data_IF_722138860566
#
_entry.id   IF_722138860566
#
_cell.length_a   1.000
_cell.length_b   1.000
_cell.length_c   1.000
_cell.angle_alpha   90.00
_cell.angle_beta   90.00
_cell.angle_gamma   90.00
#
_symmetry.space_group_name_H-M   'P 1'
#
loop_
_entity.id
_entity.type
_entity.pdbx_description
1 polymer ?
#
# COMPACT_ATOMS: atom_id res chain seq x y z
N UNK A 1 -21.10 -2.34 4.13
CA UNK A 1 -19.83 -1.90 4.32
C UNK A 1 -19.04 -2.72 4.30
N UNK A 2 -18.27 -2.77 3.31
CA UNK A 2 -16.80 -3.95 2.76
C UNK A 2 -15.39 -3.11 2.99
N UNK A 3 -14.76 -4.18 3.73
CA UNK A 3 -13.14 -3.77 3.85
C UNK A 3 -12.45 -4.91 2.74
N UNK A 4 -11.78 -4.05 2.07
CA UNK A 4 -10.63 -4.85 1.17
C UNK A 4 -9.88 -5.15 2.15
N UNK A 5 -8.76 -6.31 2.43
CA UNK A 5 -8.00 -6.55 3.60
C UNK A 5 -6.39 -7.06 1.90
N UNK A 6 -5.74 -6.46 2.07
CA UNK A 6 -4.53 -6.52 1.35
C UNK A 6 -3.12 -7.02 1.77
N UNK A 7 -2.93 -8.46 2.19
CA UNK A 7 -1.92 -9.15 2.82
C UNK A 7 -1.21 -9.78 1.69
N UNK A 8 0.29 -10.14 2.46
CA UNK A 8 1.46 -11.08 1.68
C UNK A 8 1.29 -11.99 2.20
N UNK A 9 1.53 -12.95 1.78
CA UNK A 9 1.16 -14.21 1.76
C UNK A 9 2.62 -15.06 1.51
N UNK A 10 3.69 -14.61 1.34
CA UNK A 10 5.34 -14.78 1.69
C UNK A 10 5.86 -13.83 2.33
N UNK A 11 7.43 -13.98 2.39
CA UNK A 11 8.30 -13.03 3.35
C UNK A 11 8.72 -11.96 2.80
N UNK A 12 7.85 -10.70 2.13
CA UNK A 12 8.16 -9.49 1.75
C UNK A 12 7.94 -9.41 0.43
N UNK A 13 8.16 -8.48 -0.29
CA UNK A 13 8.44 -7.76 -1.72
C UNK A 13 7.36 -8.73 -2.56
N UNK A 14 5.83 -8.94 -2.20
CA UNK A 14 5.12 -9.66 -3.37
C UNK A 14 4.50 -8.44 -4.20
N UNK A 15 4.69 -7.21 -4.24
CA UNK A 15 4.23 -5.92 -5.02
C UNK A 15 2.79 -5.66 -4.20
N UNK A 16 2.38 -5.66 -2.95
CA UNK A 16 1.46 -5.58 -2.50
C UNK A 16 0.73 -3.81 -2.37
N UNK A 17 1.75 -3.41 -2.52
CA UNK A 17 1.78 -1.88 -2.40
C UNK A 17 1.18 -1.34 -4.01
N UNK A 18 1.66 -2.01 -4.88
CA UNK A 18 0.81 -2.13 -6.47
C UNK A 18 -0.71 -2.28 -6.13
N UNK A 19 -0.80 -3.50 -5.68
CA UNK A 19 -2.60 -3.99 -5.46
C UNK A 19 -3.32 -2.86 -4.80
N UNK A 20 -2.69 -2.37 -3.70
CA UNK A 20 -2.96 -1.09 -2.49
C UNK A 20 -3.32 0.01 -3.76
N UNK A 21 -2.32 0.23 -4.70
CA UNK A 21 -2.68 1.55 -5.39
C UNK A 21 -3.63 1.51 -6.40
N UNK A 22 -4.29 -0.24 -6.76
CA UNK A 22 -5.19 0.20 -7.56
C UNK A 22 -6.52 0.04 -6.73
N UNK A 23 -6.84 -0.28 -5.50
CA UNK A 23 -7.80 0.04 -4.81
C UNK A 23 -7.94 0.64 -3.87
N UNK A 24 -7.05 1.94 -4.22
CA UNK A 24 -6.64 3.32 -3.53
C UNK A 24 -8.18 4.00 -4.79
N UNK A 25 -7.98 3.61 -5.19
CA UNK A 25 -8.94 4.46 -6.54
C UNK A 25 -10.30 4.62 -5.73
N UNK A 26 -11.02 3.68 -5.63
CA UNK A 26 -12.13 3.81 -5.00
C UNK A 26 -12.39 3.53 -3.69
N UNK A 27 -11.15 4.02 -2.58
CA UNK A 27 -11.37 3.44 -1.57
C UNK A 27 -11.56 5.48 -0.55
N UNK A 28 -12.40 5.57 0.05
CA UNK A 28 -12.78 6.06 0.77
C UNK A 28 -11.63 6.48 1.96
N UNK A 29 -10.92 5.09 2.44
CA UNK A 29 -9.70 5.30 3.16
C UNK A 29 -8.64 4.04 2.80
N UNK A 30 -7.68 4.71 3.49
CA UNK A 30 -6.48 3.32 3.34
C UNK A 30 -5.75 3.58 4.67
N UNK A 31 -6.00 2.44 5.26
CA UNK A 31 -5.19 2.30 6.91
C UNK A 31 -4.48 1.14 6.78
N UNK A 32 -3.46 1.41 7.47
CA UNK A 32 -2.30 0.55 7.82
C UNK A 32 -2.50 0.04 9.37
N UNK A 33 -2.16 -1.06 8.99
CA UNK A 33 -2.63 -1.46 10.90
C UNK A 33 -1.08 -1.96 11.67
N UNK A 34 -0.54 -2.92 11.03
CA UNK A 34 0.98 -3.33 11.76
C UNK A 34 2.21 -2.94 11.11
N UNK A 35 3.22 -2.86 11.77
CA UNK A 35 5.01 -2.56 10.95
C UNK A 35 5.12 -1.51 11.51
N UNK A 36 6.28 -0.75 10.65
CA UNK A 36 7.14 0.44 10.92
C UNK A 36 7.62 1.33 10.01
N UNK A 37 8.65 1.57 9.77
CA UNK A 37 9.23 1.88 8.60
C UNK A 37 10.03 1.11 7.52
N UNK A 38 9.98 -0.18 8.03
CA UNK A 38 10.22 -1.76 7.77
C UNK A 38 9.50 -2.01 6.44
N UNK A 39 8.45 -1.25 6.28
CA UNK A 39 7.47 -1.27 5.42
C UNK A 39 7.65 -0.17 4.18
N UNK A 40 7.38 -0.60 2.89
CA UNK A 40 7.97 0.10 1.86
C UNK A 40 6.74 0.32 1.10
N UNK A 41 6.26 1.78 0.35
CA UNK A 41 5.76 1.21 -0.62
C UNK A 41 6.24 3.03 -1.67
N UNK A 42 6.78 2.61 -2.93
CA UNK A 42 6.58 3.58 -3.63
C UNK A 42 5.46 3.71 -4.40
N UNK A 43 5.07 5.03 -4.61
CA UNK A 43 4.06 5.11 -5.65
C UNK A 43 4.71 6.26 -7.04
N UNK A 44 3.80 6.16 -7.67
CA UNK A 44 4.21 6.89 -9.17
C UNK A 44 2.63 8.19 -9.60
N UNK A 45 2.92 9.13 -9.58
CA UNK A 45 1.24 10.06 -9.32
C UNK A 45 2.10 11.18 -10.89
N UNK A 46 1.89 11.10 -11.87
CA UNK A 46 2.22 11.30 -13.41
C UNK A 46 3.58 11.56 -13.46
N UNK A 47 4.58 12.24 -13.25
CA UNK A 47 6.09 12.45 -13.18
C UNK A 47 6.59 12.37 -12.02
N UNK A 48 5.94 12.29 -11.22
CA UNK A 48 6.25 12.23 -9.33
C UNK A 48 6.51 10.82 -8.79
N UNK A 49 7.69 10.40 -8.20
CA UNK A 49 7.67 9.70 -7.44
C UNK A 49 8.04 9.69 -5.87
N UNK A 50 6.84 8.63 -5.49
CA UNK A 50 6.97 9.32 -3.65
C UNK A 50 7.37 7.36 -2.87
N UNK A 51 8.40 7.61 -2.17
CA UNK A 51 9.00 6.47 -1.52
C UNK A 51 8.41 6.95 -0.27
N UNK A 52 7.18 6.00 0.49
CA UNK A 52 6.44 6.09 1.45
C UNK A 52 6.82 4.94 2.00
N UNK A 53 7.25 5.02 3.98
CA UNK A 53 7.89 3.97 4.62
C UNK A 53 6.58 4.29 6.14
N UNK A 54 6.12 4.89 6.23
CA UNK A 54 5.49 5.29 7.78
C UNK A 54 3.91 5.77 7.96
N UNK A 55 3.51 6.80 6.27
CA UNK A 55 2.05 7.57 6.40
C UNK A 55 1.25 7.09 7.08
#
# INVERSE_FOLDING_TARGET
MTVTVIIGSQFGDEGKGKVTDFYAADADMIVRFNGGNNAGHTIVVGEEEFKLHLM
#
